data_IF_606006647473
#
_entry.id   IF_606006647473
#
_cell.length_a   1.000
_cell.length_b   1.000
_cell.length_c   1.000
_cell.angle_alpha   90.00
_cell.angle_beta   90.00
_cell.angle_gamma   90.00
#
_symmetry.space_group_name_H-M   'P 1'
#
loop_
_entity.id
_entity.type
_entity.pdbx_description
1 polymer ?
#
# COMPACT_ATOMS: atom_id res chain seq x y z
N UNK A 1 -17.23 40.78 9.48
CA UNK A 1 -16.08 40.75 9.34
C UNK A 1 -15.55 39.75 8.59
N UNK A 2 -15.70 39.26 6.92
CA UNK A 2 -15.22 38.67 5.81
C UNK A 2 -13.92 38.11 6.14
N UNK A 3 -13.29 36.80 6.78
CA UNK A 3 -11.72 36.43 6.95
C UNK A 3 -11.55 35.67 5.53
N UNK A 4 -10.07 36.46 5.07
CA UNK A 4 -10.08 35.50 3.54
C UNK A 4 -8.85 34.16 3.83
N UNK A 5 -10.07 33.11 4.15
CA UNK A 5 -8.87 32.04 3.98
C UNK A 5 -8.20 32.01 2.96
N UNK A 6 -8.27 31.79 1.75
CA UNK A 6 -7.73 32.14 0.17
C UNK A 6 -6.11 32.68 0.41
N UNK A 7 -5.76 33.79 1.61
CA UNK A 7 -4.61 34.46 2.01
C UNK A 7 -4.09 33.67 2.73
N UNK A 8 -4.98 33.27 3.88
CA UNK A 8 -4.01 32.30 4.59
C UNK A 8 -3.34 31.14 4.19
N UNK A 9 -4.13 30.71 3.09
CA UNK A 9 -3.65 29.29 2.75
C UNK A 9 -2.53 29.19 1.74
N UNK A 10 -2.13 30.62 0.71
CA UNK A 10 -1.66 30.80 0.22
C UNK A 10 -0.17 30.88 0.82
N UNK A 11 -0.08 32.20 2.01
CA UNK A 11 0.87 32.19 3.06
C UNK A 11 1.14 31.28 3.91
N UNK A 12 0.48 30.30 4.15
CA UNK A 12 1.41 29.00 4.25
C UNK A 12 1.87 27.92 3.38
N UNK A 13 1.53 28.19 2.39
CA UNK A 13 2.11 27.23 1.41
C UNK A 13 3.59 27.91 0.68
N UNK A 14 3.43 28.70 1.09
CA UNK A 14 5.04 29.92 1.16
C UNK A 14 5.88 29.81 1.61
N UNK A 15 5.03 29.55 3.25
CA UNK A 15 5.91 29.31 4.31
C UNK A 15 6.78 28.27 4.98
N UNK A 16 5.60 27.44 4.31
CA UNK A 16 5.63 25.61 5.23
C UNK A 16 5.91 24.50 3.60
N UNK A 17 5.88 23.72 3.81
CA UNK A 17 5.67 22.57 2.29
C UNK A 17 7.20 22.41 1.61
N UNK A 18 8.56 23.37 2.43
CA UNK A 18 9.69 22.97 1.20
C UNK A 18 10.31 21.42 1.62
N UNK A 19 9.49 20.29 2.40
CA UNK A 19 10.82 19.70 2.68
C UNK A 19 10.06 18.61 1.84
N UNK A 20 10.50 18.28 0.62
CA UNK A 20 9.91 17.11 -0.07
C UNK A 20 10.98 16.23 -0.69
N UNK A 21 10.55 15.07 -1.04
CA UNK A 21 11.14 13.80 -1.79
C UNK A 21 11.66 14.52 -3.05
N UNK A 22 12.38 14.03 -4.07
CA UNK A 22 12.79 14.05 -5.29
C UNK A 22 11.70 13.93 -5.99
N UNK A 23 10.65 12.80 -5.66
CA UNK A 23 9.25 12.93 -6.47
C UNK A 23 8.41 13.98 -6.49
N UNK A 24 8.62 14.80 -5.74
CA UNK A 24 8.05 16.20 -5.18
C UNK A 24 7.25 15.76 -4.30
N UNK A 25 7.08 14.93 -3.46
CA UNK A 25 5.94 14.31 -2.36
C UNK A 25 6.48 15.21 -1.39
N UNK A 26 5.53 15.39 -0.28
CA UNK A 26 5.96 16.45 1.02
C UNK A 26 6.43 14.97 2.09
N UNK A 27 7.66 15.15 2.05
CA UNK A 27 8.22 14.89 3.22
C UNK A 27 7.70 14.86 4.54
N UNK A 28 8.15 13.77 5.90
CA UNK A 28 8.27 14.15 6.77
C UNK A 28 9.34 14.80 7.89
N UNK A 29 9.39 15.88 8.41
CA UNK A 29 10.80 16.83 8.90
C UNK A 29 9.67 17.13 10.61
N UNK A 30 10.50 17.62 10.92
CA UNK A 30 10.69 18.23 12.04
C UNK A 30 10.53 19.58 12.66
N UNK A 31 9.38 20.09 13.17
CA UNK A 31 9.11 21.35 13.07
C UNK A 31 10.41 22.45 14.29
N UNK A 32 10.27 23.66 14.27
CA UNK A 32 11.01 24.06 15.53
C UNK A 32 11.18 23.63 16.71
N UNK A 33 9.82 23.43 16.92
CA UNK A 33 9.64 22.94 18.24
C UNK A 33 9.93 21.08 18.32
N UNK A 34 10.14 20.91 17.33
CA UNK A 34 10.60 19.04 17.37
C UNK A 34 9.98 18.31 17.25
N UNK A 35 8.82 18.86 16.78
CA UNK A 35 7.46 17.73 16.45
C UNK A 35 7.71 17.14 15.19
N UNK A 36 7.46 15.80 15.46
CA UNK A 36 7.24 15.18 13.60
C UNK A 36 5.90 16.10 12.55
N UNK A 37 6.16 16.51 11.62
CA UNK A 37 5.44 17.44 11.30
C UNK A 37 5.42 17.05 9.70
N UNK A 38 4.52 17.28 8.48
CA UNK A 38 4.24 17.15 7.56
C UNK A 38 3.22 18.36 6.37
N UNK A 39 3.63 18.22 5.19
CA UNK A 39 2.84 18.99 4.37
C UNK A 39 3.27 20.12 5.00
N UNK A 40 2.20 21.24 4.85
CA UNK A 40 2.17 22.69 5.30
C UNK A 40 1.99 22.93 6.51
N UNK A 41 2.85 22.24 7.36
CA UNK A 41 2.52 22.58 8.81
C UNK A 41 1.85 21.93 9.93
N UNK A 42 1.37 20.47 9.21
CA UNK A 42 0.46 19.52 10.10
C UNK A 42 1.34 18.75 11.08
N UNK A 43 1.49 19.11 12.13
CA UNK A 43 1.78 18.23 13.33
C UNK A 43 1.03 16.69 13.39
N UNK A 44 1.88 15.78 12.91
CA UNK A 44 1.37 14.55 12.88
C UNK A 44 1.34 13.35 14.18
N UNK A 45 2.61 14.48 14.63
CA UNK A 45 2.19 13.44 16.03
C UNK A 45 1.91 14.04 17.27
N UNK A 46 0.91 15.23 17.42
CA UNK A 46 0.31 15.76 18.16
C UNK A 46 -1.30 15.30 17.65
N UNK A 47 -1.62 15.44 16.66
CA UNK A 47 -2.58 15.54 15.60
C UNK A 47 -3.19 13.84 14.77
N UNK A 48 -1.75 13.45 14.76
CA UNK A 48 -2.37 12.54 13.45
C UNK A 48 -2.82 12.41 12.26
N UNK A 49 -3.39 11.43 11.45
CA UNK A 49 -4.12 11.64 10.42
C UNK A 49 -5.69 11.15 10.25
N UNK A 50 -6.44 12.55 9.67
CA UNK A 50 -7.45 12.36 9.93
C UNK A 50 -8.23 11.03 9.49
N UNK A 51 -9.01 10.24 9.83
CA UNK A 51 -9.79 9.11 9.19
C UNK A 51 -10.09 9.41 7.52
N UNK A 52 -10.74 10.82 7.12
CA UNK A 52 -10.85 10.96 5.71
C UNK A 52 -9.27 10.50 5.05
N UNK A 53 -8.49 11.57 5.53
CA UNK A 53 -6.95 11.41 4.63
C UNK A 53 -6.74 10.23 4.70
N UNK A 54 -6.80 9.33 5.69
CA UNK A 54 -5.91 8.29 6.12
C UNK A 54 -6.65 7.19 4.91
N UNK A 55 -8.07 6.74 4.84
CA UNK A 55 -8.78 6.08 3.43
C UNK A 55 -7.79 6.83 2.05
N UNK A 56 -8.40 8.04 2.15
CA UNK A 56 -8.03 8.45 0.97
C UNK A 56 -5.93 7.82 0.20
N UNK A 57 -5.22 8.20 1.69
CA UNK A 57 -3.97 7.40 1.11
C UNK A 57 -4.38 5.82 0.60
N UNK A 58 -5.57 5.03 1.62
CA UNK A 58 -5.44 3.49 1.60
C UNK A 58 -6.03 3.53 0.09
N UNK A 59 -7.01 4.15 -0.22
CA UNK A 59 -7.37 3.66 -1.73
C UNK A 59 -5.97 4.21 -2.77
N UNK A 60 -5.23 5.28 -2.68
CA UNK A 60 -4.48 5.16 -3.48
C UNK A 60 -3.53 4.03 -3.45
N UNK A 61 -2.96 3.22 -2.22
CA UNK A 61 -2.20 2.36 -2.16
C UNK A 61 -2.44 1.49 -3.14
N UNK A 62 -4.10 1.15 -2.36
CA UNK A 62 -3.88 -0.44 -2.98
C UNK A 62 -4.58 -0.45 -4.47
N UNK A 63 -4.85 0.81 -5.45
CA UNK A 63 -5.10 1.10 -6.57
C UNK A 63 -3.98 0.89 -7.33
N UNK A 64 -2.75 1.37 -6.66
CA UNK A 64 -1.13 1.24 -7.08
C UNK A 64 -0.74 -0.08 -6.73
N UNK A 65 -1.72 -0.90 -6.15
CA UNK A 65 -1.09 -2.74 -5.77
C UNK A 65 -1.77 -3.50 -6.94
N UNK A 66 -2.95 -3.28 -7.03
CA UNK A 66 -3.59 -3.28 -8.06
C UNK A 66 -3.07 -3.49 -9.58
N UNK A 67 -2.60 -2.32 -9.69
CA UNK A 67 -2.36 -1.88 -10.81
C UNK A 67 -0.76 -2.70 -11.41
N UNK A 68 -0.14 -2.44 -10.71
CA UNK A 68 1.27 -3.18 -10.12
C UNK A 68 1.26 -4.24 -10.72
N UNK A 69 0.56 -5.20 -10.44
CA UNK A 69 0.22 -6.54 -10.24
C UNK A 69 -0.60 -7.13 -11.65
N UNK A 70 -1.95 -6.58 -11.98
CA UNK A 70 -2.23 -6.45 -13.25
C UNK A 70 -1.26 -6.78 -14.25
N UNK A 71 -0.74 -5.44 -14.19
CA UNK A 71 0.38 -5.10 -15.16
C UNK A 71 1.51 -6.32 -15.15
N UNK A 72 1.90 -7.09 -14.54
CA UNK A 72 3.36 -7.50 -14.43
C UNK A 72 2.47 -9.45 -14.13
N UNK A 73 1.86 -9.59 -13.90
CA UNK A 73 1.38 -10.70 -13.45
C UNK A 73 0.74 -11.81 -14.09
N UNK A 74 1.66 -12.41 -15.37
CA UNK A 74 0.99 -12.89 -16.25
C UNK A 74 -0.18 -13.95 -15.63
N UNK A 75 -0.45 -14.73 -15.00
CA UNK A 75 -1.84 -15.73 -14.67
C UNK A 75 -2.87 -14.74 -14.47
N UNK A 76 -2.82 -13.10 -14.35
CA UNK A 76 -3.66 -12.12 -13.74
C UNK A 76 -5.20 -12.49 -14.33
N UNK A 77 -4.84 -12.22 -15.60
CA UNK A 77 -6.35 -12.91 -16.48
C UNK A 77 -7.42 -14.33 -16.36
N UNK A 78 -6.36 -15.69 -15.73
CA UNK A 78 -7.07 -16.48 -15.15
C UNK A 78 -7.61 -16.75 -14.14
N UNK A 79 -6.85 -15.96 -13.12
CA UNK A 79 -7.77 -15.35 -12.00
C UNK A 79 -9.27 -15.21 -11.62
N UNK A 80 -9.90 -15.96 -10.61
CA UNK A 80 -10.80 -14.86 -10.03
C UNK A 80 -10.53 -14.07 -9.06
N UNK A 81 -11.79 -13.50 -8.82
CA UNK A 81 -11.78 -12.20 -8.22
C UNK A 81 -11.15 -12.14 -6.91
N UNK A 82 -11.29 -13.33 -5.72
CA UNK A 82 -10.89 -13.66 -4.13
C UNK A 82 -9.17 -13.98 -4.38
N UNK A 83 -9.03 -14.40 -5.65
CA UNK A 83 -7.18 -14.99 -5.78
C UNK A 83 -6.43 -13.52 -6.31
N UNK A 84 -7.33 -12.96 -7.74
CA UNK A 84 -6.82 -11.36 -7.42
C UNK A 84 -6.32 -10.40 -6.02
N UNK A 85 -7.57 -10.87 -5.03
CA UNK A 85 -7.47 -9.96 -3.74
C UNK A 85 -6.41 -10.67 -3.39
N UNK A 86 -5.93 -11.59 -3.31
CA UNK A 86 -4.69 -12.40 -2.45
C UNK A 86 -3.25 -11.38 -3.51
N UNK A 87 -3.04 -11.91 -4.21
CA UNK A 87 -2.30 -10.82 -5.25
C UNK A 87 -2.37 -9.08 -5.00
N UNK A 88 -3.72 -8.44 -4.93
CA UNK A 88 -2.92 -6.98 -4.52
C UNK A 88 -2.96 -6.75 -3.11
N UNK A 89 -3.70 -7.92 -2.33
CA UNK A 89 -3.01 -7.30 -0.89
C UNK A 89 -1.23 -8.11 -0.42
N UNK A 90 -0.85 -8.96 -1.11
CA UNK A 90 0.22 -9.36 -1.11
C UNK A 90 1.38 -8.13 -1.73
N UNK A 91 1.05 -7.20 -2.31
CA UNK A 91 1.40 -6.41 -3.59
C UNK A 91 1.33 -5.18 -2.49
N UNK A 92 0.22 -4.74 -1.90
CA UNK A 92 0.37 -4.07 -0.82
C UNK A 92 1.17 -4.07 0.37
N UNK A 93 1.69 -5.62 1.13
CA UNK A 93 2.23 -5.04 2.11
C UNK A 93 3.88 -5.13 1.64
N UNK A 94 4.11 -5.76 0.61
CA UNK A 94 5.35 -6.26 0.66
C UNK A 94 6.16 -5.52 -0.77
N UNK A 95 5.15 -4.59 -1.71
CA UNK A 95 5.01 -3.72 -2.63
C UNK A 95 5.68 -5.18 -4.02
N UNK A 96 5.18 -4.48 -5.17
CA UNK A 96 5.69 -4.94 -6.04
C UNK A 96 7.45 -5.19 -6.18
N UNK A 97 8.46 -4.83 -6.06
CA UNK A 97 9.96 -5.50 -6.22
C UNK A 97 10.10 -6.33 -5.48
N UNK A 98 9.46 -6.93 -4.36
CA UNK A 98 9.73 -7.95 -3.34
C UNK A 98 8.81 -8.96 -4.04
N UNK A 99 7.54 -8.80 -4.07
CA UNK A 99 6.74 -9.75 -4.82
C UNK A 99 6.90 -10.57 -6.23
N UNK A 100 7.50 -9.75 -6.64
CA UNK A 100 8.34 -9.86 -8.02
C UNK A 100 9.42 -10.86 -8.05
N UNK A 101 9.94 -11.11 -6.87
CA UNK A 101 10.75 -12.26 -6.98
C UNK A 101 10.60 -13.48 -6.56
N UNK A 102 9.06 -14.00 -6.10
CA UNK A 102 8.06 -14.99 -5.61
C UNK A 102 8.05 -15.78 -7.37
N UNK A 103 9.23 -16.23 -7.89
CA UNK A 103 9.18 -17.05 -9.39
C UNK A 103 7.94 -18.24 -9.03
N UNK A 104 8.54 -19.07 -8.35
CA UNK A 104 7.96 -20.25 -8.04
C UNK A 104 6.31 -19.83 -7.85
N UNK A 105 6.17 -19.14 -7.18
CA UNK A 105 4.71 -18.32 -6.48
C UNK A 105 4.05 -18.06 -7.79
N UNK A 106 4.49 -17.45 -8.38
CA UNK A 106 3.64 -17.17 -10.03
C UNK A 106 3.82 -18.28 -11.05
N UNK A 107 4.95 -18.89 -11.58
CA UNK A 107 4.81 -20.39 -11.95
C UNK A 107 3.47 -20.61 -11.66
N UNK A 108 3.38 -21.14 -10.24
CA UNK A 108 2.21 -22.04 -9.96
C UNK A 108 0.82 -21.17 -10.07
N UNK A 109 0.75 -20.20 -9.68
CA UNK A 109 -0.54 -19.08 -10.47
C UNK A 109 -0.67 -19.72 -12.18
N UNK A 110 0.66 -19.56 -12.96
CA UNK A 110 0.60 -19.87 -14.53
C UNK A 110 -0.35 -21.47 -15.02
N UNK A 111 0.37 -21.96 -14.40
CA UNK A 111 -0.23 -23.63 -14.04
C UNK A 111 -1.31 -23.46 -13.38
N UNK A 112 -2.20 -22.72 -12.95
CA UNK A 112 -3.16 -23.14 -11.94
C UNK A 112 -3.21 -23.92 -11.00
N UNK A 113 -2.40 -23.95 -10.39
CA UNK A 113 -1.85 -24.78 -9.41
C UNK A 113 -1.71 -23.97 -8.25
N UNK A 114 -3.37 -24.13 -7.54
CA UNK A 114 -3.24 -22.52 -6.24
C UNK A 114 -2.81 -23.72 -5.32
N UNK A 115 -2.86 -24.52 -5.23
CA UNK A 115 -2.71 -25.57 -4.34
C UNK A 115 -1.06 -25.32 -3.82
N UNK A 116 0.03 -25.46 -4.94
CA UNK A 116 1.61 -25.11 -5.15
C UNK A 116 1.52 -23.38 -4.57
N UNK A 117 0.66 -22.89 -5.17
CA UNK A 117 0.79 -21.39 -5.03
C UNK A 117 0.45 -20.65 -3.49
N UNK A 118 -0.31 -21.49 -3.15
CA UNK A 118 -0.23 -21.54 -1.29
C UNK A 118 0.77 -21.86 -0.85
N UNK A 119 1.61 -23.16 -1.06
CA UNK A 119 3.10 -23.32 -0.11
C UNK A 119 3.60 -22.92 -0.44
N UNK A 120 4.14 -21.85 -1.53
CA UNK A 120 4.78 -21.26 -2.40
C UNK A 120 4.88 -19.42 -1.44
N UNK A 121 3.92 -19.05 -1.21
CA UNK A 121 3.40 -18.12 -0.49
C UNK A 121 4.51 -18.03 1.55
N UNK A 122 4.22 -19.68 1.70
CA UNK A 122 5.02 -19.89 3.28
C UNK A 122 6.39 -19.81 3.17
N UNK A 123 7.04 -20.02 1.91
CA UNK A 123 8.50 -19.93 1.85
C UNK A 123 9.19 -18.72 1.56
N UNK A 124 8.56 -17.80 2.72
CA UNK A 124 8.95 -16.12 2.48
C UNK A 124 8.99 -15.88 4.03
N UNK A 125 9.66 -14.82 4.28
CA UNK A 125 10.35 -13.67 5.35
C UNK A 125 8.26 -13.23 5.77
N UNK A 126 7.59 -12.75 4.41
CA UNK A 126 6.95 -12.13 4.66
C UNK A 126 5.58 -12.91 5.05
N UNK A 127 5.04 -14.40 5.07
CA UNK A 127 4.38 -15.31 5.32
C UNK A 127 4.59 -14.74 7.09
N UNK A 128 5.88 -14.98 8.14
CA UNK A 128 5.84 -14.94 9.25
C UNK A 128 6.16 -13.59 9.72
N UNK A 129 5.78 -12.69 9.28
CA UNK A 129 5.80 -11.37 9.60
C UNK A 129 4.23 -10.97 9.88
N UNK A 130 3.37 -11.39 8.73
CA UNK A 130 2.27 -11.27 8.87
C UNK A 130 0.86 -11.64 9.44
N UNK A 131 1.46 -13.05 10.03
CA UNK A 131 0.58 -14.23 10.75
C UNK A 131 -0.16 -14.56 10.31
N UNK A 132 -1.42 -14.68 10.83
CA UNK A 132 -2.80 -15.03 9.95
C UNK A 132 -3.79 -14.30 9.35
N UNK A 133 -2.89 -12.89 8.91
CA UNK A 133 -3.45 -12.43 7.45
C UNK A 133 -2.71 -13.25 6.53
N UNK A 134 -1.66 -14.01 6.48
CA UNK A 134 -0.78 -14.74 5.31
C UNK A 134 -2.19 -16.04 5.43
N UNK A 135 -2.22 -16.75 6.77
CA UNK A 135 -3.17 -17.98 6.56
C UNK A 135 -4.61 -17.64 5.96
N UNK A 136 -4.69 -16.57 5.84
CA UNK A 136 -6.24 -16.26 5.49
C UNK A 136 -5.95 -15.66 4.04
N UNK A 137 -5.06 -15.05 3.57
CA UNK A 137 -4.80 -15.18 2.25
C UNK A 137 -4.30 -16.51 1.51
N UNK A 138 -3.59 -17.25 1.63
CA UNK A 138 -3.21 -18.98 1.46
C UNK A 138 -4.68 -19.71 1.35
N UNK A 139 -5.30 -19.22 2.27
CA UNK A 139 -6.57 -20.15 2.24
C UNK A 139 -7.60 -19.36 1.43
N UNK A 140 -7.70 -18.07 0.94
CA UNK A 140 -8.14 -17.87 -0.06
C UNK A 140 -7.73 -18.05 -1.44
N UNK A 141 -6.53 -18.57 -1.75
CA UNK A 141 -5.58 -19.01 -2.54
C UNK A 141 -6.23 -20.20 -3.25
N UNK A 142 -5.91 -21.16 -2.16
CA UNK A 142 -6.75 -22.17 -2.28
C UNK A 142 -8.02 -22.89 -2.79
N UNK A 143 -8.91 -22.07 -2.13
CA UNK A 143 -10.46 -22.03 -2.22
C UNK A 143 -10.97 -21.53 -3.47
N UNK A 144 -10.21 -20.05 -3.90
CA UNK A 144 -10.64 -19.02 -4.41
C UNK A 144 -12.31 -18.63 -4.25
N UNK A 145 -11.88 -18.80 -2.71
CA UNK A 145 -13.43 -17.83 -1.94
C UNK A 145 -12.90 -17.09 -1.14
N UNK A 146 -14.09 -16.26 -0.94
CA UNK A 146 -13.48 -15.25 0.45
C UNK A 146 -14.27 -16.12 1.65
N UNK A 147 -13.77 -15.36 2.92
CA UNK A 147 -14.11 -16.24 3.80
C UNK A 147 -15.12 -15.70 4.68
#
# INVERSE_FOLDING_TARGET
MIIDLHWNKEFAKVREGEVRLDNGNHKLYKCPADHLTIGYGHNLEAHGLPESMAVELLNMVITKAQKEVQDNVSAWDKLNAPRKSVLIDMCFNMGWPTLSKFKNFQAALDDEDYELAAVEMEDSRWFGQVGKRAEILQKIMITGEYP
#
